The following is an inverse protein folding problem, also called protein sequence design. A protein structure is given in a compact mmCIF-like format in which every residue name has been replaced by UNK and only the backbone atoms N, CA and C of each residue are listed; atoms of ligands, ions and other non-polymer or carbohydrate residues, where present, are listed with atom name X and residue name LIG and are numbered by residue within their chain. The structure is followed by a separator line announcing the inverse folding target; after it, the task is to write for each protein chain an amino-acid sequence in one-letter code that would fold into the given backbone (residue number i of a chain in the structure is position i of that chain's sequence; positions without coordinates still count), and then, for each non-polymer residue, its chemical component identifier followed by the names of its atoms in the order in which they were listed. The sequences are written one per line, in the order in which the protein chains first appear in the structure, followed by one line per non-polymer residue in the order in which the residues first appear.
data_IF_401271128418
#
_entry.id   IF_401271128418
#
_cell.length_a   1.000
_cell.length_b   1.000
_cell.length_c   1.000
_cell.angle_alpha   90.00
_cell.angle_beta   90.00
_cell.angle_gamma   90.00
#
_symmetry.space_group_name_H-M   'P 1'
#
loop_
_entity.id
_entity.type
_entity.pdbx_description
1 polymer ?
#
# COMPACT_ATOMS: atom_id res chain seq x y z
N UNK A 1 12.14 -8.06 3.38
CA UNK A 1 10.71 -7.81 2.73
C UNK A 1 10.32 -6.37 3.27
N UNK A 2 8.94 -5.64 2.25
CA UNK A 2 8.71 -4.68 2.26
C UNK A 2 6.95 -5.18 1.87
N UNK A 3 5.94 -4.63 2.50
CA UNK A 3 4.56 -4.87 2.49
C UNK A 3 4.09 -3.46 1.92
N UNK A 4 3.21 -3.67 0.93
CA UNK A 4 2.25 -2.79 1.20
C UNK A 4 1.07 -2.69 1.27
N UNK A 5 0.41 -1.87 2.35
CA UNK A 5 -0.19 -1.72 3.76
C UNK A 5 -1.88 -0.38 3.23
N UNK A 6 -2.64 -0.77 3.08
CA UNK A 6 -4.01 0.20 3.37
C UNK A 6 -4.50 0.40 4.98
N UNK A 7 -4.24 1.80 5.49
CA UNK A 7 -4.52 2.55 6.37
C UNK A 7 -6.08 2.28 6.79
N UNK A 8 -6.58 1.57 7.52
CA UNK A 8 -8.16 0.99 7.40
C UNK A 8 -9.01 2.61 8.00
N UNK A 9 -8.19 3.08 8.23
CA UNK A 9 -9.09 4.34 8.66
C UNK A 9 -8.89 5.79 7.99
N UNK A 10 -7.65 6.00 7.27
CA UNK A 10 -7.33 6.70 6.22
C UNK A 10 -7.92 6.86 5.01
N UNK A 11 -7.80 5.13 4.36
CA UNK A 11 -7.72 4.61 3.06
C UNK A 11 -6.33 4.57 2.26
N UNK A 12 -5.68 5.44 2.76
CA UNK A 12 -4.13 6.05 2.49
C UNK A 12 -3.65 4.60 2.20
N UNK A 13 -2.78 4.37 1.22
CA UNK A 13 -2.00 3.19 1.15
C UNK A 13 -0.36 3.61 1.00
N UNK A 14 0.68 3.02 1.68
CA UNK A 14 1.49 3.27 2.03
C UNK A 14 2.77 1.63 1.91
N UNK A 15 3.62 1.81 1.62
CA UNK A 15 5.09 1.17 1.82
C UNK A 15 5.96 0.91 3.55
N UNK A 16 5.72 -0.33 4.02
CA UNK A 16 6.46 -0.50 5.00
C UNK A 16 7.06 -1.85 5.07
N UNK A 17 8.18 -1.57 6.10
CA UNK A 17 9.06 -2.44 5.95
C UNK A 17 8.03 -3.68 7.26
N UNK A 18 8.95 -5.24 6.96
CA UNK A 18 7.84 -6.27 7.32
C UNK A 18 7.83 -5.83 9.32
N UNK A 19 8.74 -5.56 9.79
CA UNK A 19 9.28 -5.15 10.87
C UNK A 19 8.19 -4.29 12.13
N UNK A 20 7.60 -3.65 10.76
CA UNK A 20 6.93 -2.43 11.51
C UNK A 20 5.38 -3.54 11.89
N UNK A 21 5.24 -4.77 11.10
CA UNK A 21 3.95 -5.08 11.16
C UNK A 21 3.41 -6.06 12.25
N UNK A 22 3.18 -6.16 13.07
CA UNK A 22 2.28 -7.20 14.38
C UNK A 22 1.18 -7.32 14.63
N UNK A 23 0.28 -8.22 14.47
CA UNK A 23 -0.92 -9.00 14.24
C UNK A 23 -1.80 -8.14 13.68
N UNK A 24 -1.65 -7.63 12.18
CA UNK A 24 -3.03 -6.70 11.41
C UNK A 24 -2.65 -5.41 11.94
N UNK A 25 -1.72 -4.68 12.43
CA UNK A 25 -1.75 -3.41 12.69
C UNK A 25 0.12 -2.83 12.30
N UNK A 26 0.31 -1.75 11.97
CA UNK A 26 1.68 -1.18 11.55
C UNK A 26 1.74 0.16 12.82
N UNK A 27 3.25 -0.02 13.01
CA UNK A 27 3.99 1.19 13.79
C UNK A 27 4.27 2.42 12.65
N UNK A 28 3.65 3.35 12.36
CA UNK A 28 4.05 3.99 11.62
C UNK A 28 5.52 5.29 13.00
N UNK A 29 6.68 5.96 12.80
CA UNK A 29 6.87 6.55 12.74
C UNK A 29 6.40 8.26 12.61
N UNK A 30 6.64 8.93 14.29
CA UNK A 30 6.49 10.75 13.95
C UNK A 30 7.11 11.22 13.44
N UNK A 31 7.64 10.74 12.12
CA UNK A 31 8.72 11.84 11.23
C UNK A 31 7.81 12.33 9.98
N UNK A 32 7.93 13.64 10.46
CA UNK A 32 7.96 14.81 9.40
C UNK A 32 8.58 14.74 7.57
N UNK A 33 9.91 14.27 8.16
CA UNK A 33 10.47 14.36 6.45
C UNK A 33 10.06 12.91 6.15
N UNK A 34 10.07 13.12 4.69
CA UNK A 34 9.45 12.13 4.04
C UNK A 34 11.05 11.03 3.75
N UNK A 35 12.42 11.99 3.71
CA UNK A 35 13.54 11.33 3.77
C UNK A 35 13.68 10.18 4.61
N UNK A 36 13.31 10.62 6.00
CA UNK A 36 13.76 9.83 7.34
C UNK A 36 12.65 8.51 7.10
N UNK A 37 11.89 9.32 6.25
CA UNK A 37 10.51 8.02 6.80
C UNK A 37 11.10 6.81 5.46
N UNK A 38 11.79 6.95 4.16
CA UNK A 38 12.07 6.23 3.09
C UNK A 38 13.05 5.40 3.58
N UNK A 39 13.76 6.17 4.18
CA UNK A 39 15.19 5.69 5.03
C UNK A 39 15.15 4.63 6.23
N UNK A 40 14.36 5.23 6.67
CA UNK A 40 13.74 3.99 7.67
C UNK A 40 13.15 2.73 7.47
N UNK A 41 12.08 2.95 6.06
CA UNK A 41 11.64 1.92 6.05
C UNK A 41 12.63 0.85 4.88
N UNK A 42 13.72 1.80 4.35
CA UNK A 42 14.98 0.60 3.79
C UNK A 42 15.75 -0.27 4.77
N UNK A 43 16.02 0.88 5.73
CA UNK A 43 17.00 0.50 6.70
C UNK A 43 16.73 -0.85 7.71
N UNK A 44 14.99 -1.28 7.29
CA UNK A 44 14.28 -2.11 8.19
C UNK A 44 13.99 -1.49 9.85
N UNK A 45 14.16 -0.22 10.24
CA UNK A 45 14.76 -0.13 11.65
C UNK A 45 13.44 -0.47 12.45
N UNK A 46 13.54 -1.01 13.60
CA UNK A 46 12.49 -1.25 14.75
C UNK A 46 11.72 -0.16 15.04
N UNK A 47 10.97 -0.67 15.48
CA UNK A 47 9.42 1.23 15.85
C UNK A 47 9.65 0.78 17.07
N UNK A 48 10.24 2.20 17.88
CA UNK A 48 10.25 2.97 18.38
C UNK A 48 8.74 3.01 19.69
N UNK A 49 9.36 3.47 21.08
CA UNK A 49 7.88 3.82 21.94
C UNK A 49 7.15 4.65 21.60
N UNK A 50 7.30 5.96 20.80
CA UNK A 50 6.58 7.08 20.03
C UNK A 50 6.53 6.63 19.06
N UNK A 51 6.04 5.36 18.13
CA UNK A 51 5.45 5.11 17.17
C UNK A 51 3.99 5.00 17.29
N UNK A 52 2.99 5.55 16.34
CA UNK A 52 2.23 5.47 16.79
C UNK A 52 1.51 4.10 15.97
N UNK A 53 0.83 3.32 16.64
CA UNK A 53 -0.25 2.34 16.05
C UNK A 53 -1.44 2.26 14.92
N UNK A 54 -1.23 1.67 14.23
CA UNK A 54 -2.59 2.30 13.17
C UNK A 54 -3.04 0.59 12.80
N UNK A 55 -4.59 0.64 12.73
CA UNK A 55 -4.70 -0.91 12.14
C UNK A 55 -4.73 -0.77 11.10
N UNK A 56 -4.29 -1.93 10.11
CA UNK A 56 -3.41 -1.83 8.60
C UNK A 56 -4.14 -3.52 7.61
N UNK A 57 -4.32 -2.97 6.51
CA UNK A 57 -4.85 -4.15 5.29
C UNK A 57 -3.48 -4.36 4.65
N UNK A 58 -3.06 -5.49 4.98
CA UNK A 58 -1.83 -6.12 3.95
C UNK A 58 -2.23 -6.21 2.43
N UNK A 59 -1.64 -5.57 1.44
CA UNK A 59 -2.22 -6.04 0.13
C UNK A 59 -1.44 -6.41 -1.02
N UNK A 60 -0.42 -6.17 -0.58
CA UNK A 60 1.15 -6.28 -1.33
C UNK A 60 2.04 -7.33 -0.83
N UNK A 61 3.17 -8.44 -0.86
CA UNK A 61 4.60 -7.66 -0.07
C UNK A 61 5.88 -8.53 -1.15
N UNK A 62 6.59 -7.82 -0.80
CA UNK A 62 8.29 -8.00 -1.45
C UNK A 62 9.32 -8.09 -1.04
N UNK A 63 10.41 -8.24 -1.61
CA UNK A 63 11.31 -8.28 -0.69
C UNK A 63 12.50 -7.29 -1.48
N UNK A 64 12.31 -6.37 -2.60
CA UNK A 64 12.49 -5.39 -3.58
C UNK A 64 11.77 -4.02 -2.85
N UNK A 65 12.21 -3.01 -2.22
CA UNK A 65 11.61 -1.54 -1.96
C UNK A 65 10.80 -1.52 -3.57
N UNK A 66 11.44 -1.27 -4.33
CA UNK A 66 10.97 -0.16 -5.52
C UNK A 66 9.91 -1.12 -6.37
N UNK A 67 9.87 -2.43 -6.18
CA UNK A 67 8.99 -3.11 -6.89
C UNK A 67 7.65 -3.34 -5.85
N UNK A 68 7.82 -2.85 -4.21
CA UNK A 68 6.46 -2.47 -3.56
C UNK A 68 6.26 -1.26 -3.91
N UNK A 69 7.18 -0.44 -4.19
CA UNK A 69 6.31 1.02 -4.77
C UNK A 69 6.17 1.05 -5.64
N UNK A 70 6.08 0.04 -7.09
CA UNK A 70 5.58 0.35 -8.18
C UNK A 70 3.92 -0.19 -8.15
N UNK A 71 3.78 -1.04 -6.92
CA UNK A 71 2.83 -1.71 -6.58
C UNK A 71 2.12 -0.87 -5.74
N UNK A 72 2.65 -0.12 -4.77
CA UNK A 72 1.94 1.44 -4.34
C UNK A 72 1.42 1.96 -4.79
N UNK A 73 2.05 2.80 -6.67
CA UNK A 73 1.32 3.59 -7.17
C UNK A 73 0.08 3.10 -7.69
N UNK A 74 0.22 1.79 -8.70
CA UNK A 74 -0.76 0.64 -8.77
C UNK A 74 -2.15 0.81 -8.22
N UNK A 75 -1.74 0.55 -6.57
CA UNK A 75 -3.16 0.48 -5.84
C UNK A 75 -3.80 1.92 -5.29
N UNK A 76 -2.59 3.42 -5.74
CA UNK A 76 -3.64 4.45 -5.55
C UNK A 76 -4.26 5.06 -7.35
N UNK A 77 -3.79 4.58 -8.02
CA UNK A 77 -4.11 4.83 -9.50
C UNK A 77 -5.18 4.06 -9.62
N UNK A 78 -5.56 3.00 -9.27
CA UNK A 78 -6.75 2.16 -9.45
C UNK A 78 -8.04 2.72 -8.44
N UNK A 79 -7.73 3.40 -7.49
CA UNK A 79 -8.75 4.36 -6.61
C UNK A 79 -8.96 5.30 -7.15
N UNK A 80 -8.55 6.25 -7.55
CA UNK A 80 -8.50 7.49 -8.38
C UNK A 80 -9.73 7.15 -9.66
N UNK A 81 -9.40 6.08 -10.52
CA UNK A 81 -9.50 5.54 -11.84
C UNK A 81 -11.62 5.15 -11.63
N UNK A 82 -12.06 5.58 -10.26
CA UNK A 82 -13.35 5.12 -10.74
C UNK A 82 -14.19 6.35 -10.70
N UNK A 83 -14.10 6.89 -11.32
CA UNK A 83 -15.05 8.17 -12.04
C UNK A 83 -15.09 8.05 -13.40
N UNK A 84 -16.36 7.65 -13.88
CA UNK A 84 -16.12 7.53 -15.49
C UNK A 84 -15.51 6.56 -16.22
N UNK A 85 -16.42 5.55 -16.21
CA UNK A 85 -16.25 4.50 -17.84
C UNK A 85 -17.30 4.44 -17.55
N UNK A 86 -19.02 5.07 -18.27
CA UNK A 86 -19.98 4.42 -18.77
C UNK A 86 -19.82 4.05 -20.11
N UNK A 87 -19.22 2.32 -20.48
CA UNK A 87 -18.95 1.74 -21.41
C UNK A 87 -20.00 0.57 -21.55
N UNK A 88 -21.01 0.72 -21.29
CA UNK A 88 -21.83 0.01 -22.71
C UNK A 88 -21.14 -1.36 -22.49
N UNK A 89 -22.46 -2.33 -21.45
CA UNK A 89 -22.87 -3.49 -22.58
C UNK A 89 -23.73 -3.41 -23.78
N UNK A 90 -23.38 -4.22 -24.73
CA UNK A 90 -23.32 -5.73 -24.86
C UNK A 90 -22.64 -6.76 -25.00
N UNK A 91 -23.86 -7.91 -24.20
CA UNK A 91 -22.75 -9.12 -24.81
C UNK A 91 -23.38 -9.80 -25.56
N UNK A 92 -22.58 -9.97 -26.67
CA UNK A 92 -22.96 -10.60 -28.20
C UNK A 92 -21.95 -11.64 -28.58
N UNK A 93 -21.76 -12.71 -27.64
CA UNK A 93 -21.86 -14.03 -27.87
C UNK A 93 -22.40 -14.60 -29.22
N UNK A 94 -21.83 -14.51 -30.26
CA UNK A 94 -22.99 -14.70 -31.15
C UNK A 94 -22.00 -14.98 -32.82
N UNK A 95 -21.58 -16.18 -33.66
CA UNK A 95 -21.02 -16.46 -34.47
C UNK A 95 -19.40 -16.52 -34.79
N UNK A 96 -19.12 -17.20 -36.09
CA UNK A 96 -19.14 -18.78 -36.34
C UNK A 96 -18.01 -19.28 -36.73
N UNK A 97 -17.38 -20.67 -36.82
CA UNK A 97 -18.75 -21.38 -37.86
C UNK A 97 -19.04 -23.07 -37.38
#
# INVERSE_FOLDING_TARGET
MYHVVEFVNSKEVEVVHSNWLKGGHSFWPPFVSLAKLHRATKDGVLPGADWTRFPVRVMYSHDVYEIACAKLQEATVTSDLNTEDEDNRPHVHEEKE
#
